data_IF_770165785652
#
_entry.id   IF_770165785652
#
_cell.length_a   1.000
_cell.length_b   1.000
_cell.length_c   1.000
_cell.angle_alpha   90.00
_cell.angle_beta   90.00
_cell.angle_gamma   90.00
#
_symmetry.space_group_name_H-M   'P 1'
#
loop_
_entity.id
_entity.type
_entity.pdbx_description
1 polymer ?
#
# COMPACT_ATOMS: atom_id res chain seq x y z
N UNK A 1 33.68 23.81 17.39
CA UNK A 1 33.18 22.01 17.47
C UNK A 1 34.61 21.73 17.62
N UNK A 2 35.18 21.29 18.76
CA UNK A 2 36.39 20.19 19.07
C UNK A 2 36.26 19.19 18.31
N UNK A 3 37.30 18.43 17.10
CA UNK A 3 37.68 17.02 16.89
C UNK A 3 36.67 16.05 17.75
N UNK A 4 36.94 16.09 19.62
CA UNK A 4 36.01 15.28 19.99
C UNK A 4 34.72 15.49 19.81
N UNK A 5 33.94 16.29 19.56
CA UNK A 5 32.68 16.36 19.41
C UNK A 5 32.27 16.18 17.87
N UNK A 6 33.15 15.81 17.01
CA UNK A 6 32.75 15.29 15.74
C UNK A 6 32.63 13.92 15.38
N UNK A 7 34.24 13.52 16.28
CA UNK A 7 34.11 11.84 16.51
C UNK A 7 32.95 11.51 17.21
N UNK A 8 32.16 11.75 18.20
CA UNK A 8 31.18 11.31 18.75
C UNK A 8 29.89 11.37 18.01
N UNK A 9 29.84 12.89 17.26
CA UNK A 9 28.30 12.49 16.54
C UNK A 9 28.33 11.70 15.36
N UNK A 10 29.68 11.24 14.87
CA UNK A 10 29.91 10.78 13.84
C UNK A 10 29.47 9.10 14.64
N UNK A 11 30.18 8.93 15.53
CA UNK A 11 29.52 7.27 16.23
C UNK A 11 28.28 7.42 16.17
N UNK A 12 27.63 8.41 16.74
CA UNK A 12 26.26 7.98 17.45
C UNK A 12 25.66 8.35 15.53
N UNK A 13 25.75 8.59 14.98
CA UNK A 13 24.99 8.53 13.51
C UNK A 13 25.73 7.08 13.07
N UNK A 14 26.89 6.53 12.93
CA UNK A 14 26.83 4.77 12.95
C UNK A 14 26.41 4.07 13.77
N UNK A 15 25.83 4.43 14.86
CA UNK A 15 25.22 3.74 15.58
C UNK A 15 23.58 3.61 15.29
N UNK A 16 23.29 4.76 15.31
CA UNK A 16 21.80 4.79 14.77
C UNK A 16 21.63 4.38 13.24
N UNK A 17 22.76 4.24 12.48
CA UNK A 17 22.30 3.75 11.16
C UNK A 17 22.81 2.07 11.26
N UNK A 18 23.43 1.90 12.12
CA UNK A 18 23.42 0.39 12.30
C UNK A 18 22.24 0.00 13.05
N UNK A 19 21.76 0.34 14.13
CA UNK A 19 20.45 -0.43 14.37
C UNK A 19 19.06 -0.38 13.64
N UNK A 20 19.16 0.78 12.48
CA UNK A 20 18.32 0.52 11.88
C UNK A 20 18.29 -0.41 10.97
N UNK A 21 19.65 -0.61 9.88
CA UNK A 21 19.95 -2.04 9.53
C UNK A 21 19.95 -3.19 10.18
N UNK A 22 19.90 -3.40 11.43
CA UNK A 22 19.40 -4.86 12.50
C UNK A 22 17.47 -4.81 12.63
N UNK A 23 16.45 -3.80 12.25
CA UNK A 23 15.65 -4.06 11.81
C UNK A 23 15.44 -5.27 10.92
N UNK A 24 15.32 -6.50 11.77
CA UNK A 24 14.95 -7.95 10.89
C UNK A 24 13.69 -7.64 10.52
N UNK A 25 13.53 -7.55 9.11
CA UNK A 25 12.11 -7.85 9.03
C UNK A 25 11.02 -9.08 9.75
N UNK A 26 10.30 -8.50 10.70
CA UNK A 26 9.15 -9.23 11.32
C UNK A 26 8.96 -10.32 10.01
N UNK A 27 9.65 -11.54 10.43
CA UNK A 27 8.72 -12.65 9.10
C UNK A 27 7.37 -12.59 9.40
N UNK A 28 6.52 -12.13 8.88
CA UNK A 28 5.29 -12.00 8.58
C UNK A 28 4.75 -13.51 9.11
N UNK A 29 4.61 -13.27 10.02
CA UNK A 29 4.18 -14.58 10.53
C UNK A 29 3.00 -15.82 9.62
N UNK A 30 3.22 -16.61 9.18
CA UNK A 30 2.58 -17.33 7.98
C UNK A 30 1.30 -17.45 8.50
N UNK A 31 0.62 -16.49 8.76
CA UNK A 31 -1.30 -16.13 9.12
C UNK A 31 -1.79 -16.74 7.92
N UNK A 32 -1.42 -18.38 7.68
CA UNK A 32 -2.86 -19.24 7.11
C UNK A 32 -4.32 -18.84 7.67
N UNK A 33 -4.11 -17.78 7.26
CA UNK A 33 -5.47 -16.88 6.69
C UNK A 33 -6.26 -18.43 5.84
N UNK A 34 -7.49 -19.02 6.05
CA UNK A 34 -7.80 -19.96 4.65
C UNK A 34 -8.62 -18.86 4.15
N UNK A 35 -7.67 -17.87 3.37
CA UNK A 35 -8.28 -17.03 1.97
C UNK A 35 -8.36 -18.37 0.97
N UNK A 36 -10.21 -18.70 1.20
CA UNK A 36 -10.46 -19.00 0.07
C UNK A 36 -9.79 -17.66 -1.09
N UNK A 37 -9.30 -18.57 -2.31
CA UNK A 37 -9.51 -17.93 -3.55
C UNK A 37 -10.48 -17.61 -4.17
N UNK A 38 -11.58 -18.23 -3.65
CA UNK A 38 -12.79 -18.59 -4.84
C UNK A 38 -13.32 -16.94 -3.81
N UNK A 39 -13.29 -16.27 -2.79
CA UNK A 39 -13.77 -14.93 -2.81
C UNK A 39 -13.18 -13.85 -3.21
N UNK A 40 -14.24 -12.79 -3.77
CA UNK A 40 -13.93 -11.49 -4.88
C UNK A 40 -13.43 -10.42 -3.30
N UNK A 41 -12.16 -10.01 -4.29
CA UNK A 41 -11.32 -9.14 -3.84
C UNK A 41 -12.03 -7.61 -3.58
N UNK A 42 -12.59 -6.61 -3.31
CA UNK A 42 -12.73 -5.56 -3.60
C UNK A 42 -12.21 -4.33 -3.30
N UNK A 43 -11.36 -3.34 -4.03
CA UNK A 43 -10.57 -2.30 -2.93
C UNK A 43 -11.92 -1.05 -3.15
N UNK A 44 -12.09 -0.33 -2.82
CA UNK A 44 -12.56 0.82 -2.66
C UNK A 44 -11.72 1.87 -2.30
N UNK A 45 -11.16 3.11 -2.93
CA UNK A 45 -10.48 4.08 -3.14
C UNK A 45 -10.97 4.65 -1.55
N UNK A 46 -10.07 5.61 -1.00
CA UNK A 46 -10.19 7.19 -0.30
C UNK A 46 -10.92 8.07 -0.60
N UNK A 47 -10.79 9.48 0.09
CA UNK A 47 -11.17 10.58 -0.09
C UNK A 47 -10.17 10.95 -1.73
N UNK A 48 -10.37 11.77 -2.51
CA UNK A 48 -10.05 12.22 -3.77
C UNK A 48 -8.92 11.37 -4.59
N UNK A 49 -9.40 9.85 -4.21
CA UNK A 49 -8.69 8.39 -4.67
C UNK A 49 -9.44 8.51 -5.93
N UNK A 50 -9.49 6.92 -6.94
CA UNK A 50 -10.25 6.76 -8.18
C UNK A 50 -9.84 5.61 -8.13
N UNK A 51 -10.77 4.79 -8.66
CA UNK A 51 -11.05 3.71 -9.37
C UNK A 51 -11.06 3.04 -10.87
N UNK A 52 -11.15 1.97 -10.99
CA UNK A 52 -10.61 1.21 -12.62
C UNK A 52 -11.21 2.27 -13.74
N UNK A 53 -12.42 2.65 -13.41
CA UNK A 53 -13.07 3.13 -14.51
C UNK A 53 -12.80 4.76 -14.79
N UNK A 54 -11.84 5.16 -13.69
CA UNK A 54 -10.87 6.43 -14.29
C UNK A 54 -10.10 6.57 -15.31
N UNK A 55 -10.01 7.59 -15.83
CA UNK A 55 -9.27 7.71 -17.03
C UNK A 55 -7.63 7.40 -16.67
N UNK A 56 -7.82 8.35 -15.62
CA UNK A 56 -6.22 8.49 -14.96
C UNK A 56 -5.74 7.28 -14.16
N UNK A 57 -6.67 6.03 -14.26
CA UNK A 57 -6.18 4.59 -13.42
C UNK A 57 -5.22 3.85 -14.91
N UNK A 58 -5.52 4.17 -15.83
CA UNK A 58 -5.09 3.83 -17.14
C UNK A 58 -3.60 4.28 -17.03
N UNK A 59 -3.11 5.55 -16.39
CA UNK A 59 -1.73 6.12 -16.87
C UNK A 59 -1.06 5.71 -15.19
N UNK A 60 -1.89 6.26 -14.03
CA UNK A 60 -1.32 5.56 -12.65
C UNK A 60 -2.46 5.23 -12.41
N UNK A 61 -2.55 3.29 -12.09
CA UNK A 61 -3.38 3.03 -11.20
C UNK A 61 -3.62 3.23 -9.58
N UNK A 62 -4.37 3.47 -9.05
CA UNK A 62 -4.45 4.14 -7.54
C UNK A 62 -4.01 3.03 -6.36
N UNK A 63 -4.21 1.46 -6.92
CA UNK A 63 -3.80 0.50 -5.90
C UNK A 63 -2.47 0.08 -6.88
N UNK A 64 -1.01 0.36 -5.74
CA UNK A 64 -0.10 0.36 -6.37
C UNK A 64 0.73 1.47 -7.03
N UNK A 65 -0.03 2.24 -7.53
CA UNK A 65 0.95 3.64 -8.14
C UNK A 65 2.04 3.42 -8.72
N UNK A 66 3.11 4.10 -8.34
CA UNK A 66 4.41 3.59 -9.00
C UNK A 66 5.04 2.18 -9.43
N UNK A 67 4.77 1.48 -8.71
CA UNK A 67 4.95 -0.51 -8.43
C UNK A 67 4.80 -0.97 -9.19
N UNK A 68 3.28 -0.29 -9.97
CA UNK A 68 2.24 -1.05 -10.76
C UNK A 68 1.04 -1.41 -9.98
N UNK A 69 0.08 -2.18 -11.03
CA UNK A 69 -1.19 -2.51 -10.72
C UNK A 69 -1.05 -3.65 -9.65
N UNK A 70 -1.81 -3.26 -8.16
CA UNK A 70 -1.92 -4.36 -7.44
C UNK A 70 -3.13 -5.29 -7.57
N UNK A 71 -4.26 -4.89 -8.54
CA UNK A 71 -5.25 -5.95 -8.68
C UNK A 71 -4.68 -6.71 -9.94
N UNK A 72 -3.91 -6.40 -10.68
CA UNK A 72 -3.71 -6.73 -12.06
C UNK A 72 -2.20 -7.99 -11.00
N UNK A 73 -1.43 -7.64 -10.15
CA UNK A 73 -0.80 -8.23 -9.35
C UNK A 73 -1.28 -9.42 -8.99
N UNK A 74 -2.15 -9.36 -8.22
CA UNK A 74 -3.29 -10.51 -7.51
C UNK A 74 -4.06 -11.48 -8.47
N UNK A 75 -4.74 -10.55 -9.40
CA UNK A 75 -5.62 -11.62 -10.51
C UNK A 75 -4.46 -12.08 -11.15
N UNK A 76 -3.17 -12.03 -11.38
CA UNK A 76 -2.10 -13.30 -11.87
C UNK A 76 -1.78 -13.99 -10.99
N UNK A 77 -2.51 -13.76 -9.65
CA UNK A 77 -1.88 -15.01 -8.19
C UNK A 77 -3.32 -15.91 -8.23
N UNK A 78 -4.09 -15.83 -8.79
CA UNK A 78 -5.43 -16.65 -9.26
C UNK A 78 -6.49 -15.59 -8.05
N UNK A 79 -6.30 -14.69 -7.71
CA UNK A 79 -7.83 -13.76 -6.84
C UNK A 79 -8.53 -13.30 -8.13
N UNK A 80 -9.61 -13.27 -7.77
CA UNK A 80 -10.51 -12.41 -8.29
C UNK A 80 -10.50 -10.83 -7.53
N UNK A 81 -10.17 -9.69 -8.21
CA UNK A 81 -9.94 -8.45 -7.87
C UNK A 81 -10.85 -7.52 -8.45
N UNK A 82 -11.43 -6.63 -8.08
CA UNK A 82 -12.11 -5.46 -8.42
C UNK A 82 -11.50 -4.68 -7.48
N UNK A 83 -11.68 -3.25 -8.77
CA UNK A 83 -11.18 -2.06 -8.06
C UNK A 83 -12.89 -1.09 -8.28
N UNK A 84 -13.50 -1.21 -7.23
CA UNK A 84 -14.75 -0.02 -7.30
C UNK A 84 -14.20 1.74 -7.68
N UNK A 85 -15.05 2.27 -8.80
CA UNK A 85 -14.98 3.65 -8.99
C UNK A 85 -16.28 4.43 -8.04
N UNK A 86 -15.70 5.08 -6.86
CA UNK A 86 -16.95 5.80 -6.38
C UNK A 86 -16.34 7.55 -6.40
N UNK A 87 -17.17 8.44 -6.23
CA UNK A 87 -17.70 9.61 -5.54
C UNK A 87 -15.98 9.66 -5.26
N UNK A 88 -15.27 10.77 -4.99
CA UNK A 88 -13.92 10.82 -4.62
C UNK A 88 -13.83 11.77 -3.74
N UNK A 89 -15.17 12.98 -3.29
CA UNK A 89 -15.28 13.73 -2.32
C UNK A 89 -16.69 13.69 -1.97
N UNK A 90 -17.82 12.78 -2.71
CA UNK A 90 -18.81 12.08 -1.87
C UNK A 90 -18.64 11.91 -0.94
N UNK A 91 -19.93 12.13 0.35
CA UNK A 91 -20.36 11.55 1.41
C UNK A 91 -20.17 10.05 1.81
N UNK A 92 -19.94 9.52 2.45
CA UNK A 92 -19.85 7.61 2.75
C UNK A 92 -21.10 7.47 2.05
N UNK A 93 -22.19 7.96 2.64
CA UNK A 93 -23.69 7.64 2.22
C UNK A 93 -23.44 7.22 0.54
N UNK A 94 -23.48 8.22 0.09
CA UNK A 94 -23.64 8.41 -1.58
C UNK A 94 -22.46 7.59 -2.24
N UNK A 95 -21.40 6.94 -1.13
CA UNK A 95 -20.32 6.27 -1.96
C UNK A 95 -20.75 4.87 -1.82
N UNK A 96 -21.42 4.81 -0.50
CA UNK A 96 -21.96 3.30 -0.35
C UNK A 96 -22.79 3.27 -1.22
N UNK A 97 -23.92 3.78 -1.20
CA UNK A 97 -25.17 3.73 -2.70
C UNK A 97 -24.43 3.32 -4.15
N UNK A 98 -23.04 3.96 -4.45
CA UNK A 98 -22.71 4.05 -5.89
C UNK A 98 -21.79 2.20 -5.56
N UNK A 99 -21.45 2.07 -4.60
CA UNK A 99 -21.34 0.55 -4.43
C UNK A 99 -21.95 -0.41 -4.39
N UNK A 100 -22.85 -0.57 -3.96
CA UNK A 100 -23.68 -1.55 -4.56
C UNK A 100 -24.55 -1.53 -5.64
#
# INVERSE_FOLDING_TARGET
MTRRNKRFLSLLLALTLAVSLCVLPAAAADQTCPSSKSDPVVFVHGLMGWGERAGLNSVLPYWGMTTGSLTAYLNSLGYETYSATVGPISSAWDRACELY
#
